data_IF_984412195007
#
_entry.id   IF_984412195007
#
_cell.length_a   1.000
_cell.length_b   1.000
_cell.length_c   1.000
_cell.angle_alpha   90.00
_cell.angle_beta   90.00
_cell.angle_gamma   90.00
#
_symmetry.space_group_name_H-M   'P 1'
#
loop_
_entity.id
_entity.type
_entity.pdbx_description
1 polymer ?
#
# COMPACT_ATOMS: atom_id res chain seq x y z
N UNK A 1 -9.73 -13.01 5.23
CA UNK A 1 -9.23 -12.23 4.28
C UNK A 1 -7.47 -11.70 4.77
N UNK A 2 -6.86 -11.54 4.22
CA UNK A 2 -5.40 -11.06 4.94
C UNK A 2 -5.22 -10.29 4.04
N UNK A 3 -4.49 -9.03 3.89
CA UNK A 3 -3.76 -8.52 3.29
C UNK A 3 -2.59 -8.48 3.49
N UNK A 4 -1.38 -8.79 2.79
CA UNK A 4 0.15 -8.83 3.50
C UNK A 4 0.68 -7.33 4.14
N UNK A 5 0.29 -6.14 2.97
CA UNK A 5 0.76 -4.90 3.45
C UNK A 5 -0.26 -4.28 3.94
N UNK A 6 -0.20 -3.14 5.18
CA UNK A 6 -1.14 -2.27 4.79
C UNK A 6 -1.22 -0.99 5.37
N UNK A 7 -1.62 0.01 4.71
CA UNK A 7 -0.94 1.15 5.13
C UNK A 7 -1.82 2.80 5.56
N UNK A 8 -1.24 3.73 6.14
CA UNK A 8 -1.99 4.90 6.37
C UNK A 8 -1.12 6.25 6.20
N UNK A 9 -1.69 6.83 5.33
CA UNK A 9 -1.23 7.90 5.08
C UNK A 9 -1.89 9.31 5.96
N UNK A 10 -0.94 9.88 6.65
CA UNK A 10 -1.43 11.11 7.76
C UNK A 10 -0.94 12.67 6.98
N UNK A 11 -2.06 13.56 6.70
CA UNK A 11 -1.67 15.02 5.99
C UNK A 11 -1.39 16.24 7.37
N UNK A 12 -0.27 15.00 8.24
CA UNK A 12 -0.24 16.07 9.51
C UNK A 12 1.11 17.40 8.88
N UNK A 13 1.76 16.57 7.79
CA UNK A 13 2.70 17.52 7.86
C UNK A 13 2.95 18.51 6.12
N UNK A 14 2.06 18.16 5.46
CA UNK A 14 1.87 18.57 4.68
C UNK A 14 1.02 19.69 4.36
N UNK A 15 0.37 20.41 5.39
CA UNK A 15 0.09 21.27 5.76
C UNK A 15 -0.15 22.34 6.97
N UNK A 16 -0.20 23.28 6.85
CA UNK A 16 -0.31 24.23 8.12
C UNK A 16 -0.90 23.91 8.95
N UNK A 17 -0.78 24.30 10.39
CA UNK A 17 -2.15 23.93 11.06
C UNK A 17 -3.23 24.90 11.19
N UNK A 18 -3.28 25.88 10.42
CA UNK A 18 -4.17 26.91 9.75
C UNK A 18 -5.36 25.82 9.39
N UNK A 19 -4.79 25.60 8.22
CA UNK A 19 -5.61 24.50 7.08
C UNK A 19 -6.26 23.09 7.84
N UNK A 20 -5.09 22.85 8.82
CA UNK A 20 -5.67 20.95 9.38
C UNK A 20 -6.95 21.55 9.49
N UNK A 21 -6.95 22.96 10.53
CA UNK A 21 -7.89 23.39 11.78
C UNK A 21 -9.32 23.15 11.09
N UNK A 22 -8.95 23.85 9.77
CA UNK A 22 -10.19 23.94 8.64
C UNK A 22 -10.76 22.76 8.34
N UNK A 23 -9.73 21.85 7.42
CA UNK A 23 -10.54 20.49 7.39
C UNK A 23 -11.14 19.91 8.50
N UNK A 24 -10.57 19.99 9.84
CA UNK A 24 -11.02 19.60 10.71
C UNK A 24 -12.39 19.99 10.86
N UNK A 25 -13.08 21.23 11.18
CA UNK A 25 -14.40 22.06 11.11
C UNK A 25 -15.20 21.84 10.19
N UNK A 26 -14.60 21.05 8.87
CA UNK A 26 -15.65 20.64 7.39
C UNK A 26 -15.98 19.65 7.60
N UNK A 27 -15.02 18.61 8.52
CA UNK A 27 -15.22 17.31 8.49
C UNK A 27 -14.43 16.45 7.42
N UNK A 28 -13.65 17.18 6.54
CA UNK A 28 -13.27 16.95 5.70
C UNK A 28 -11.42 15.38 5.97
N UNK A 29 -11.92 14.39 5.97
CA UNK A 29 -10.77 13.26 6.48
C UNK A 29 -9.73 13.42 5.35
N UNK A 30 -8.57 13.50 5.26
CA UNK A 30 -7.60 13.82 4.71
C UNK A 30 -6.76 12.45 4.77
N UNK A 31 -7.13 10.94 5.70
CA UNK A 31 -6.63 10.07 5.97
C UNK A 31 -6.82 9.31 5.00
N UNK A 32 -5.81 8.70 4.52
CA UNK A 32 -6.13 7.65 3.52
C UNK A 32 -5.43 5.83 4.17
N UNK A 33 -6.13 5.39 3.60
CA UNK A 33 -6.00 3.61 4.43
C UNK A 33 -5.63 3.07 2.79
N UNK A 34 -4.42 2.02 2.50
CA UNK A 34 -4.07 1.29 1.77
C UNK A 34 -3.79 -0.11 2.12
N UNK A 35 -4.35 -1.09 1.14
CA UNK A 35 -4.25 -2.35 1.11
C UNK A 35 -2.97 -3.03 0.22
N UNK A 36 -2.10 -3.74 0.06
CA UNK A 36 -1.42 -4.47 -0.60
C UNK A 36 -1.39 -5.60 -0.31
N UNK A 37 -1.35 -6.92 -1.60
CA UNK A 37 -1.06 -7.61 -2.29
C UNK A 37 0.11 -7.54 -2.81
N UNK A 38 1.06 -8.57 -2.28
CA UNK A 38 2.86 -8.56 -2.64
C UNK A 38 3.18 -10.00 -3.71
N UNK A 39 3.89 -9.97 -4.59
CA UNK A 39 3.78 -11.03 -5.52
C UNK A 39 5.80 -11.10 -5.46
N UNK A 40 6.19 -11.89 -5.88
CA UNK A 40 7.77 -11.70 -6.61
C UNK A 40 7.69 -11.98 -7.96
N UNK A 41 6.62 -11.84 -8.50
CA UNK A 41 6.48 -12.45 -10.16
C UNK A 41 5.08 -12.11 -10.39
N UNK A 42 4.98 -11.63 -11.59
CA UNK A 42 3.35 -11.28 -12.14
C UNK A 42 3.60 -11.49 -13.47
N UNK A 43 2.90 -12.42 -13.85
CA UNK A 43 2.97 -12.99 -15.27
C UNK A 43 1.44 -13.36 -15.93
N UNK A 44 1.14 -13.92 -17.10
CA UNK A 44 -0.06 -14.47 -17.28
C UNK A 44 -0.75 -15.71 -16.96
N UNK A 45 0.31 -16.39 -16.07
CA UNK A 45 0.01 -17.60 -15.41
C UNK A 45 -0.63 -17.14 -14.00
N UNK A 46 -0.41 -16.32 -13.35
CA UNK A 46 -1.07 -15.92 -11.98
C UNK A 46 -1.51 -14.67 -12.29
N UNK A 47 -1.83 -14.01 -13.55
CA UNK A 47 -2.36 -12.71 -13.40
C UNK A 47 -3.37 -12.29 -12.29
N UNK A 48 -4.50 -13.66 -13.14
CA UNK A 48 -5.83 -13.06 -12.39
C UNK A 48 -6.43 -13.47 -11.24
N UNK A 49 -5.57 -14.86 -10.79
CA UNK A 49 -5.20 -15.04 -9.50
C UNK A 49 -5.53 -14.45 -8.22
N UNK A 50 -4.45 -13.42 -8.37
CA UNK A 50 -3.42 -12.41 -7.64
C UNK A 50 -3.77 -11.36 -7.62
N UNK A 51 -4.67 -10.90 -8.70
CA UNK A 51 -5.58 -9.85 -9.04
C UNK A 51 -6.70 -9.94 -8.31
N UNK A 52 -7.58 -11.04 -8.25
CA UNK A 52 -8.89 -11.40 -7.23
C UNK A 52 -8.40 -11.64 -5.88
N UNK A 53 -7.13 -11.81 -5.72
CA UNK A 53 -6.96 -12.13 -4.36
C UNK A 53 -7.12 -10.46 -3.59
N UNK A 54 -5.93 -9.70 -4.73
CA UNK A 54 -6.15 -8.17 -4.20
C UNK A 54 -7.02 -7.65 -4.62
N UNK A 55 -8.41 -7.93 -5.20
CA UNK A 55 -9.40 -7.22 -5.26
C UNK A 55 -9.92 -7.44 -3.88
N UNK A 56 -9.99 -9.25 -3.30
CA UNK A 56 -10.64 -9.51 -2.18
C UNK A 56 -10.20 -9.16 -1.13
N UNK A 57 -9.31 -8.38 -1.06
CA UNK A 57 -8.14 -8.09 0.03
C UNK A 57 -7.92 -6.36 0.04
N UNK A 58 -8.58 -6.32 -0.29
CA UNK A 58 -8.87 -4.37 -0.61
C UNK A 58 -9.75 -3.66 -0.12
N UNK A 59 -11.40 -3.98 -0.40
CA UNK A 59 -12.69 -3.71 -0.50
C UNK A 59 -12.60 -2.68 1.00
N UNK A 60 -11.84 -3.08 2.03
CA UNK A 60 -11.99 -1.92 3.06
C UNK A 60 -10.85 -0.11 2.93
N UNK A 61 -10.17 -0.38 1.77
CA UNK A 61 -9.03 0.72 1.72
C UNK A 61 -9.38 1.79 0.81
N UNK A 62 -9.05 2.65 0.95
CA UNK A 62 -8.86 3.51 0.31
C UNK A 62 -8.64 3.17 -1.43
N UNK A 63 -7.14 2.69 -1.19
CA UNK A 63 -6.17 2.41 -2.23
C UNK A 63 -6.23 1.07 -2.12
N UNK A 64 -6.23 0.05 -3.15
CA UNK A 64 -5.73 -1.48 -3.05
C UNK A 64 -4.53 -1.45 -4.45
N UNK A 65 -3.36 -2.32 -4.05
CA UNK A 65 -2.59 -2.69 -5.03
C UNK A 65 -1.81 -3.62 -4.81
N UNK A 66 -2.16 -4.33 -6.16
CA UNK A 66 -1.16 -5.41 -6.50
C UNK A 66 0.25 -5.00 -6.89
N UNK A 67 1.17 -5.61 -5.96
CA UNK A 67 2.52 -5.23 -5.87
C UNK A 67 3.18 -5.94 -6.52
N UNK A 68 4.70 -6.30 -7.60
CA UNK A 68 5.27 -7.24 -7.79
C UNK A 68 6.84 -6.47 -8.30
N UNK A 69 7.66 -7.46 -7.76
CA UNK A 69 9.36 -7.43 -7.87
C UNK A 69 9.12 -7.56 -9.59
N UNK A 70 8.84 -8.66 -10.11
CA UNK A 70 8.80 -9.06 -11.57
C UNK A 70 7.55 -9.01 -12.25
N UNK A 71 7.13 -8.23 -13.23
CA UNK A 71 5.94 -7.96 -14.32
C UNK A 71 6.26 -8.21 -15.28
N UNK A 72 5.63 -9.17 -16.23
CA UNK A 72 6.10 -9.21 -17.99
C UNK A 72 5.67 -7.74 -18.35
N UNK A 73 6.46 -7.82 -19.46
CA UNK A 73 6.29 -6.56 -19.90
C UNK A 73 5.74 -6.60 -21.46
N UNK A 74 5.17 -7.87 -21.63
CA UNK A 74 4.63 -8.04 -23.11
C UNK A 74 3.50 -7.10 -23.29
N UNK A 75 3.00 -6.37 -24.17
CA UNK A 75 2.03 -5.76 -24.84
C UNK A 75 0.84 -6.26 -24.48
N UNK A 76 0.29 -7.99 -24.93
CA UNK A 76 -0.78 -7.91 -24.83
C UNK A 76 -1.16 -8.26 -22.82
N UNK A 77 0.10 -8.22 -22.37
CA UNK A 77 -0.27 -8.63 -20.82
C UNK A 77 -0.45 -7.18 -20.20
N UNK A 78 -0.05 -6.56 -20.60
CA UNK A 78 0.08 -4.96 -19.90
C UNK A 78 -1.77 -4.52 -20.25
N UNK A 79 -2.28 -5.11 -21.53
CA UNK A 79 -3.87 -4.68 -22.11
C UNK A 79 -4.50 -5.42 -20.99
N UNK A 80 -4.43 -7.35 -20.86
CA UNK A 80 -5.36 -7.37 -19.24
C UNK A 80 -5.58 -6.79 -17.99
N UNK A 81 -3.88 -6.72 -18.07
CA UNK A 81 -3.90 -5.49 -16.38
C UNK A 81 -4.69 -4.88 -16.59
N UNK A 82 -4.54 -3.77 -17.59
CA UNK A 82 -5.01 -2.20 -18.38
C UNK A 82 -7.07 -3.16 -17.66
N UNK A 83 -7.57 -4.01 -18.61
CA UNK A 83 -8.73 -4.23 -18.83
C UNK A 83 -9.26 -4.36 -16.96
N UNK A 84 -7.97 -5.32 -16.19
CA UNK A 84 -9.14 -5.55 -14.72
C UNK A 84 -8.39 -4.24 -14.08
N UNK A 85 -7.67 -3.45 -14.19
CA UNK A 85 -7.56 -2.10 -13.67
C UNK A 85 -8.98 -1.26 -13.76
N UNK A 86 -9.31 -1.03 -15.11
CA UNK A 86 -10.69 -0.62 -15.47
C UNK A 86 -11.90 -0.94 -14.97
N UNK A 87 -11.97 -2.42 -14.79
CA UNK A 87 -13.25 -3.30 -14.71
C UNK A 87 -13.21 -2.87 -12.53
N UNK A 88 -11.78 -3.03 -11.92
CA UNK A 88 -11.93 -3.71 -10.59
C UNK A 88 -11.50 -2.55 -9.57
N UNK A 89 -10.39 -1.51 -10.40
CA UNK A 89 -9.87 -0.66 -9.72
C UNK A 89 -8.38 -0.81 -8.73
N UNK A 90 -7.84 -2.08 -8.64
CA UNK A 90 -7.12 -2.45 -8.22
C UNK A 90 -5.75 -1.97 -9.10
N UNK A 91 -4.79 -0.86 -8.31
CA UNK A 91 -4.14 -0.20 -8.79
C UNK A 91 -2.57 -1.16 -8.94
N UNK A 92 -1.61 -0.80 -9.74
CA UNK A 92 -0.08 -1.74 -9.92
C UNK A 92 1.06 -1.10 -9.52
N UNK A 93 1.91 -1.74 -8.78
CA UNK A 93 3.27 -0.93 -8.38
C UNK A 93 3.85 -1.87 -8.85
N UNK A 94 5.43 -1.45 -9.69
CA UNK A 94 6.47 -2.27 -10.02
C UNK A 94 7.40 -2.20 -8.76
N UNK A 95 8.11 -2.66 -8.56
CA UNK A 95 9.62 -2.63 -7.62
C UNK A 95 10.57 -2.78 -8.56
N UNK A 96 11.65 -1.67 -8.14
CA UNK A 96 12.63 -1.25 -8.74
C UNK A 96 13.78 -1.86 -7.63
N UNK A 97 14.39 -3.56 -7.00
CA UNK A 97 15.42 -4.03 -6.39
C UNK A 97 16.64 -2.83 -6.38
N UNK A 98 17.05 -2.94 -7.79
CA UNK A 98 18.42 -2.10 -8.29
C UNK A 98 17.96 -0.27 -7.76
N UNK A 99 17.27 -0.14 -7.71
CA UNK A 99 16.79 1.42 -7.87
C UNK A 99 15.48 1.77 -6.86
N UNK A 100 15.55 1.46 -5.82
CA UNK A 100 14.39 1.68 -4.98
C UNK A 100 13.49 2.95 -5.15
N UNK A 101 13.61 3.97 -5.58
CA UNK A 101 13.17 5.17 -6.13
C UNK A 101 12.89 5.26 -7.87
N UNK A 102 13.18 4.52 -8.33
CA UNK A 102 12.51 4.18 -9.56
C UNK A 102 11.67 3.25 -9.59
N UNK A 103 11.19 2.26 -8.43
CA UNK A 103 9.84 1.79 -8.36
C UNK A 103 8.82 3.20 -8.61
N UNK A 104 7.67 1.86 -9.66
CA UNK A 104 6.69 3.08 -10.10
C UNK A 104 5.25 2.31 -10.27
N UNK A 105 4.27 3.02 -10.17
CA UNK A 105 3.02 2.88 -10.18
C UNK A 105 2.76 2.83 -12.22
N UNK A 106 2.64 1.43 -12.04
CA UNK A 106 2.37 1.35 -13.64
C UNK A 106 0.81 1.66 -13.67
N UNK A 107 0.09 1.21 -13.27
CA UNK A 107 -1.30 1.37 -13.14
C UNK A 107 -1.92 1.97 -11.03
N UNK A 108 -2.53 3.30 -11.92
CA UNK A 108 -3.24 4.09 -10.50
C UNK A 108 -4.24 2.86 -10.16
N UNK A 109 -4.22 3.12 -8.46
CA UNK A 109 -5.61 2.34 -7.89
C UNK A 109 -6.62 3.32 -7.71
N UNK A 110 -8.20 2.96 -8.05
CA UNK A 110 -9.28 3.75 -8.34
C UNK A 110 -9.31 4.14 -6.75
N UNK A 111 -9.66 5.27 -6.32
CA UNK A 111 -9.44 5.80 -4.79
C UNK A 111 -11.05 5.84 -4.35
N UNK A 112 -11.63 4.74 -3.26
CA UNK A 112 -12.77 4.38 -2.74
C UNK A 112 -12.51 5.81 -1.86
N UNK A 113 -13.98 6.50 -1.68
CA UNK A 113 -14.08 7.17 -0.82
C UNK A 113 -14.91 6.70 0.72
N UNK A 114 -15.51 5.37 -0.08
CA UNK A 114 -16.29 4.81 1.08
C UNK A 114 -15.58 3.93 1.66
N UNK A 115 -15.20 3.68 2.97
CA UNK A 115 -14.71 2.67 3.65
C UNK A 115 -15.84 1.57 3.81
N UNK A 116 -15.80 0.28 3.82
CA UNK A 116 -16.38 -0.87 4.05
C UNK A 116 -15.86 -1.43 5.40
N UNK A 117 -16.92 -0.63 6.77
CA UNK A 117 -16.63 -0.71 7.89
C UNK A 117 -16.67 -2.23 8.42
N UNK A 118 -17.70 -2.97 7.84
CA UNK A 118 -18.13 -4.34 8.00
C UNK A 118 -16.63 -4.99 7.98
N UNK A 119 -15.87 -5.13 6.57
CA UNK A 119 -15.17 -5.60 6.15
C UNK A 119 -13.68 -5.33 7.33
N UNK A 120 -13.61 -4.03 8.03
CA UNK A 120 -12.51 -3.63 8.76
C UNK A 120 -12.92 -4.04 10.03
N UNK A 121 -14.01 -4.22 10.73
CA UNK A 121 -14.28 -4.58 11.74
C UNK A 121 -14.62 -6.11 11.93
N UNK A 122 -14.24 -6.85 10.73
CA UNK A 122 -13.71 -8.42 10.52
C UNK A 122 -12.41 -8.66 10.55
N UNK A 123 -11.96 -7.74 9.94
CA UNK A 123 -10.26 -8.13 10.35
C UNK A 123 -9.82 -7.35 11.43
N UNK A 124 -10.14 -6.17 11.76
CA UNK A 124 -9.47 -6.13 13.64
C UNK A 124 -9.80 -7.74 14.37
N UNK A 125 -10.86 -8.25 14.18
CA UNK A 125 -11.54 -9.00 15.25
C UNK A 125 -10.92 -10.48 15.03
N UNK A 126 -9.97 -10.97 13.51
CA UNK A 126 -9.49 -11.66 13.32
C UNK A 126 -7.84 -12.15 13.23
N UNK A 127 -7.35 -10.51 13.36
CA UNK A 127 -6.19 -10.08 12.92
C UNK A 127 -5.67 -9.12 14.39
N UNK A 128 -5.47 -9.74 15.25
CA UNK A 128 -4.31 -8.63 16.61
C UNK A 128 -3.72 -7.33 15.80
N UNK A 129 -2.51 -7.80 14.91
CA UNK A 129 -1.96 -7.02 14.46
C UNK A 129 -2.22 -5.56 14.02
N UNK A 130 -3.52 -6.09 12.73
CA UNK A 130 -4.37 -5.13 11.98
C UNK A 130 -5.22 -4.24 13.28
N UNK A 131 -5.89 -5.06 14.40
CA UNK A 131 -6.62 -4.39 15.75
C UNK A 131 -5.43 -3.00 15.95
N UNK A 132 -4.34 -3.58 16.39
CA UNK A 132 -3.21 -2.57 16.72
C UNK A 132 -3.01 -1.22 15.87
N UNK A 133 -2.61 -1.83 14.90
CA UNK A 133 -2.45 -0.80 13.35
C UNK A 133 -4.05 0.40 13.94
N UNK A 134 -5.07 0.17 13.58
CA UNK A 134 -5.69 0.80 14.28
C UNK A 134 -6.33 1.84 15.76
N UNK A 135 -6.13 1.14 16.56
CA UNK A 135 -5.58 1.78 17.55
C UNK A 135 -4.37 2.87 17.57
N UNK A 136 -3.29 2.40 16.69
CA UNK A 136 -2.23 3.54 16.38
C UNK A 136 -2.77 4.75 15.79
N UNK A 137 -3.24 4.45 14.74
CA UNK A 137 -4.12 5.71 13.83
C UNK A 137 -5.11 6.52 14.80
N UNK A 138 -6.03 5.75 15.57
CA UNK A 138 -6.81 6.45 16.36
C UNK A 138 -5.90 7.91 17.59
N UNK A 139 -4.81 6.94 18.22
CA UNK A 139 -4.04 7.93 18.60
C UNK A 139 -3.01 8.97 18.62
N UNK A 140 -2.41 8.55 16.99
CA UNK A 140 -2.40 9.78 16.02
C UNK A 140 -3.10 11.29 15.56
N UNK A 141 -4.35 10.09 15.35
CA UNK A 141 -5.15 11.39 14.66
C UNK A 141 -5.52 12.07 16.01
N UNK A 142 -5.92 11.66 17.21
CA UNK A 142 -6.35 12.42 18.43
C UNK A 142 -4.93 13.41 18.75
N UNK A 143 -3.58 12.91 18.48
CA UNK A 143 -2.63 14.10 18.71
C UNK A 143 -2.34 15.04 17.53
N UNK A 144 -2.53 14.51 16.70
CA UNK A 144 -2.81 15.79 15.16
C UNK A 144 -0.88 15.23 14.54
N UNK A 145 -0.26 14.35 14.99
CA UNK A 145 1.23 13.88 14.86
C UNK A 145 1.29 12.79 14.82
N UNK A 146 2.45 11.97 14.05
CA UNK A 146 2.64 10.45 14.22
C UNK A 146 3.75 10.44 15.44
N UNK A 147 3.17 10.11 16.20
CA UNK A 147 4.12 9.13 17.42
C UNK A 147 3.96 7.57 17.74
N UNK A 148 3.00 7.38 16.94
CA UNK A 148 2.87 5.67 17.22
C UNK A 148 4.28 5.12 16.23
N UNK A 149 4.09 3.74 16.46
CA UNK A 149 5.61 2.71 16.03
C UNK A 149 5.20 2.42 14.85
N UNK A 150 5.28 2.64 13.75
CA UNK A 150 4.85 2.01 12.44
C UNK A 150 6.04 1.38 11.99
N UNK A 151 6.21 0.20 10.56
CA UNK A 151 7.80 -0.11 10.42
C UNK A 151 8.42 0.59 10.27
N UNK A 152 9.70 0.55 10.17
CA UNK A 152 10.98 1.22 10.77
C UNK A 152 11.37 1.50 9.32
N UNK A 153 11.46 2.94 8.81
CA UNK A 153 11.83 3.50 7.76
C UNK A 153 13.39 3.18 7.44
N UNK A 154 13.84 2.62 6.67
CA UNK A 154 15.68 2.34 6.49
C UNK A 154 15.81 4.11 5.81
N UNK A 155 17.07 4.84 6.53
CA UNK A 155 18.20 5.54 5.41
C UNK A 155 18.37 4.55 4.19
N UNK A 156 18.80 5.04 2.85
CA UNK A 156 19.36 5.17 2.65
C UNK A 156 20.09 3.41 2.17
N UNK A 157 21.63 3.78 3.17
CA UNK A 157 22.27 2.85 3.67
C UNK A 157 21.60 1.78 3.98
N UNK A 158 20.73 2.11 5.14
CA UNK A 158 20.36 0.95 5.60
C UNK A 158 19.88 -0.29 5.05
N UNK A 159 18.92 0.68 4.36
CA UNK A 159 17.70 -0.26 3.27
C UNK A 159 18.85 -1.57 2.16
N UNK A 160 20.06 -0.62 1.65
CA UNK A 160 20.89 -0.92 0.73
C UNK A 160 21.55 -2.30 1.70
N UNK A 161 22.06 -2.42 2.60
CA UNK A 161 22.64 -3.13 3.53
C UNK A 161 21.76 -4.40 3.89
N UNK A 162 20.47 -3.77 4.21
CA UNK A 162 19.39 -4.62 4.46
C UNK A 162 19.00 -5.81 3.42
N UNK A 163 18.79 -5.45 2.19
CA UNK A 163 18.84 -6.18 0.77
C UNK A 163 19.34 -6.44 0.55
N UNK A 164 21.00 -6.47 0.63
CA UNK A 164 22.08 -7.66 0.26
C UNK A 164 22.01 -8.48 1.14
N UNK A 165 22.01 -8.09 2.53
CA UNK A 165 22.24 -9.27 3.95
C UNK A 165 20.54 -10.21 3.53
N UNK A 166 19.93 -9.52 2.36
CA UNK A 166 18.63 -10.53 2.18
C UNK A 166 18.65 -11.55 0.96
N UNK A 167 20.03 -11.09 0.51
CA UNK A 167 20.07 -11.30 -1.26
C UNK A 167 19.17 -10.77 -2.32
N UNK A 168 18.92 -9.57 -2.20
CA UNK A 168 17.54 -9.71 -3.19
C UNK A 168 17.92 -8.88 -3.94
N UNK A 169 19.63 -7.76 -3.97
CA UNK A 169 20.46 -7.37 -4.49
C UNK A 169 21.85 -7.86 -4.79
N UNK A 170 22.50 -8.15 -5.63
CA UNK A 170 24.01 -8.76 -4.89
C UNK A 170 25.03 -7.54 -4.32
N UNK A 171 25.84 -8.77 -3.45
CA UNK A 171 26.63 -8.07 -2.51
C UNK A 171 27.67 -7.21 -3.76
N UNK A 172 27.65 -5.76 -3.60
CA UNK A 172 29.09 -5.04 -4.73
C UNK A 172 30.19 -5.35 -3.67
N UNK A 173 31.56 -6.09 -4.25
CA UNK A 173 32.35 -5.90 -3.76
C UNK A 173 33.04 -4.93 -4.30
N UNK A 174 33.65 -3.56 -3.51
CA UNK A 174 34.82 -3.16 -4.61
C UNK A 174 36.32 -3.89 -4.47
#
# INVERSE_FOLDING_TARGET
MHPDLVGVYFPFRDFKPETLEIQKHLSITSIKLFSFELKVSLSFSNLRQSFFQAVSNYSWAHEGYLVALNIDFDPTFKDEVRRLNNAFGIGIIKLNPENIFESEILFPSKINQEIDWDTVNRLANENSDFSSFLKLITEDCKLGKIKSQYDKVFSEEELVRYMQNKGIVPIINE
#
